data_IF_928650033030
#
_entry.id   IF_928650033030
#
_cell.length_a   1.000
_cell.length_b   1.000
_cell.length_c   1.000
_cell.angle_alpha   90.00
_cell.angle_beta   90.00
_cell.angle_gamma   90.00
#
_symmetry.space_group_name_H-M   'P 1'
#
loop_
_entity.id
_entity.type
_entity.pdbx_description
1 polymer ?
#
# COMPACT_ATOMS: atom_id res chain seq x y z
N UNK A 1 27.40 22.25 -11.89
CA UNK A 1 25.94 22.51 -12.03
C UNK A 1 25.02 22.25 -13.41
N UNK A 2 25.34 20.97 -14.40
CA UNK A 2 25.14 21.41 -15.53
C UNK A 2 24.81 19.44 -15.66
N UNK A 3 24.63 18.72 -15.07
CA UNK A 3 24.21 17.52 -15.17
C UNK A 3 22.62 17.08 -15.20
N UNK A 4 22.15 17.82 -14.19
CA UNK A 4 20.44 17.47 -14.02
C UNK A 4 20.33 18.59 -15.18
N UNK A 5 20.49 19.67 -15.22
CA UNK A 5 19.99 20.50 -16.80
C UNK A 5 20.08 19.67 -18.00
N UNK A 6 20.97 19.21 -18.25
CA UNK A 6 21.07 18.10 -19.57
C UNK A 6 20.42 17.32 -19.41
N UNK A 7 20.05 16.38 -18.19
CA UNK A 7 19.07 14.97 -17.90
C UNK A 7 17.96 15.35 -17.91
N UNK A 8 17.07 16.67 -17.54
CA UNK A 8 16.10 17.06 -17.98
C UNK A 8 15.67 17.15 -19.41
N UNK A 9 16.63 18.02 -20.38
CA UNK A 9 16.13 18.34 -21.85
C UNK A 9 16.18 17.42 -22.25
N UNK A 10 17.62 16.05 -21.82
CA UNK A 10 17.24 14.52 -22.93
C UNK A 10 15.74 13.92 -23.09
N UNK A 11 15.31 14.10 -21.42
CA UNK A 11 13.94 13.40 -21.35
C UNK A 11 13.00 14.22 -21.68
N UNK A 12 12.59 15.35 -21.94
CA UNK A 12 11.76 16.77 -22.56
C UNK A 12 12.41 16.41 -24.31
N UNK A 13 13.02 15.55 -24.64
CA UNK A 13 12.94 15.63 -26.17
C UNK A 13 14.11 16.29 -26.43
N UNK A 14 15.38 17.07 -26.20
CA UNK A 14 16.05 17.87 -26.68
C UNK A 14 15.77 19.24 -26.50
N UNK A 15 14.01 19.38 -25.72
CA UNK A 15 13.79 21.11 -25.48
C UNK A 15 13.83 21.43 -24.33
N UNK A 16 13.69 23.06 -24.36
CA UNK A 16 13.18 23.57 -23.28
C UNK A 16 11.97 23.15 -22.03
N UNK A 17 11.70 23.63 -21.27
CA UNK A 17 10.56 23.69 -20.40
C UNK A 17 9.42 24.22 -21.25
N UNK A 18 9.80 25.03 -22.06
CA UNK A 18 8.60 26.06 -22.67
C UNK A 18 8.46 25.65 -24.12
N UNK A 19 9.29 25.11 -24.73
CA UNK A 19 9.19 24.61 -25.91
C UNK A 19 8.76 23.23 -25.51
N UNK A 20 8.73 22.71 -24.51
CA UNK A 20 7.78 21.12 -24.13
C UNK A 20 6.41 21.43 -23.90
N UNK A 21 6.23 22.48 -23.17
CA UNK A 21 4.69 23.35 -22.55
C UNK A 21 3.82 23.24 -23.82
N UNK A 22 4.49 23.82 -24.86
CA UNK A 22 3.62 24.30 -26.44
C UNK A 22 3.35 22.66 -27.18
N UNK A 23 4.10 21.46 -26.55
CA UNK A 23 3.82 20.06 -27.14
C UNK A 23 1.89 20.20 -27.06
N UNK A 24 1.50 19.08 -27.78
CA UNK A 24 -0.05 18.69 -27.28
C UNK A 24 -0.13 18.05 -26.02
N UNK A 25 -0.78 17.67 -25.31
CA UNK A 25 -1.02 17.25 -24.43
C UNK A 25 -0.80 15.22 -24.54
N UNK A 26 -1.06 15.01 -25.77
CA UNK A 26 -0.88 13.69 -25.85
C UNK A 26 0.70 13.16 -26.43
N UNK A 27 1.53 14.23 -26.44
CA UNK A 27 2.67 14.36 -26.67
C UNK A 27 3.61 14.57 -25.67
N UNK A 28 2.67 15.23 -25.10
CA UNK A 28 3.80 15.32 -23.20
C UNK A 28 3.73 14.48 -22.40
N UNK A 29 2.78 13.77 -22.24
CA UNK A 29 2.24 12.53 -21.87
C UNK A 29 3.00 11.19 -22.54
N UNK A 30 3.13 11.04 -23.52
CA UNK A 30 4.04 10.13 -24.04
C UNK A 30 5.50 10.08 -23.63
N UNK A 31 5.99 11.47 -23.87
CA UNK A 31 7.43 11.86 -23.12
C UNK A 31 7.32 11.64 -21.64
N UNK A 32 6.61 11.82 -20.81
CA UNK A 32 6.48 11.69 -19.13
C UNK A 32 6.47 10.02 -18.96
N UNK A 33 5.52 9.22 -19.67
CA UNK A 33 5.58 7.82 -19.38
C UNK A 33 6.75 7.29 -19.95
N UNK A 34 7.51 7.54 -20.69
CA UNK A 34 8.49 6.96 -21.25
C UNK A 34 9.73 7.28 -19.96
N UNK A 35 9.78 8.32 -19.49
CA UNK A 35 10.64 9.12 -18.21
C UNK A 35 9.95 8.36 -16.93
N UNK A 36 8.93 8.21 -16.17
CA UNK A 36 7.99 8.05 -15.16
C UNK A 36 7.36 6.49 -14.81
N UNK A 37 7.28 6.47 -16.19
CA UNK A 37 6.69 4.73 -16.47
C UNK A 37 6.94 3.33 -16.58
N UNK A 38 6.82 2.55 -15.36
CA UNK A 38 7.97 1.19 -15.70
C UNK A 38 6.89 -0.03 -15.38
N UNK A 39 7.77 -1.01 -16.55
CA UNK A 39 6.95 -2.53 -16.29
C UNK A 39 6.55 -3.23 -14.85
N UNK A 40 7.48 -3.01 -14.15
CA UNK A 40 7.93 -3.59 -13.00
C UNK A 40 6.76 -2.96 -12.03
N UNK A 41 6.65 -3.65 -10.62
CA UNK A 41 5.79 -2.42 -9.76
C UNK A 41 7.19 -1.49 -9.30
N UNK A 42 6.65 -0.24 -8.93
CA UNK A 42 7.65 1.08 -8.41
C UNK A 42 7.39 -0.07 -6.98
N UNK A 43 8.89 0.12 -6.21
CA UNK A 43 8.94 -0.27 -4.84
C UNK A 43 9.02 0.59 -4.23
N UNK A 44 8.58 0.79 -3.05
CA UNK A 44 8.34 1.61 -2.19
C UNK A 44 9.05 0.84 -0.32
N UNK A 45 10.04 0.47 -0.37
CA UNK A 45 11.01 0.05 0.89
C UNK A 45 12.09 0.75 1.33
N UNK A 46 12.52 0.52 2.66
CA UNK A 46 13.95 1.13 3.30
C UNK A 46 15.10 0.81 2.71
N UNK A 47 15.38 0.38 1.45
CA UNK A 47 16.71 0.63 0.64
C UNK A 47 16.38 1.50 -0.41
N UNK A 48 15.11 2.40 -0.84
CA UNK A 48 15.03 3.24 -2.10
C UNK A 48 15.75 4.08 -1.88
N UNK A 49 17.08 4.65 -1.28
CA UNK A 49 17.76 5.51 -1.19
C UNK A 49 18.76 5.45 -2.24
N UNK A 50 18.95 3.82 -2.50
CA UNK A 50 19.73 3.69 -3.40
C UNK A 50 19.32 3.30 -4.63
N UNK A 51 19.00 4.17 -5.53
CA UNK A 51 18.54 3.84 -7.38
C UNK A 51 18.32 2.57 -7.88
N UNK A 52 18.95 2.13 -7.33
CA UNK A 52 19.04 -0.13 -7.33
C UNK A 52 17.44 -0.70 -7.57
N UNK A 53 16.75 0.18 -7.11
CA UNK A 53 15.42 -0.37 -6.84
C UNK A 53 14.22 -0.13 -8.17
N UNK A 54 14.32 0.94 -8.42
CA UNK A 54 13.53 1.68 -9.21
C UNK A 54 15.04 2.36 -10.39
N UNK A 55 15.77 1.47 -10.99
CA UNK A 55 16.62 2.37 -11.72
C UNK A 55 15.84 3.27 -13.59
N UNK A 56 15.02 2.12 -13.52
CA UNK A 56 14.43 2.43 -15.33
C UNK A 56 13.64 4.05 -14.75
N UNK A 57 13.32 4.49 -13.89
CA UNK A 57 12.76 6.00 -13.76
C UNK A 57 13.44 6.61 -12.22
N UNK A 58 14.69 6.02 -12.43
CA UNK A 58 15.28 6.98 -11.38
C UNK A 58 15.30 8.82 -11.76
N UNK A 59 16.11 8.41 -13.29
CA UNK A 59 16.35 10.62 -13.31
C UNK A 59 14.71 11.03 -13.49
N UNK A 60 13.82 9.98 -13.71
CA UNK A 60 12.49 10.52 -13.81
C UNK A 60 12.01 11.37 -12.27
N UNK A 61 12.46 11.11 -11.70
CA UNK A 61 11.79 12.13 -10.09
C UNK A 61 12.11 13.58 -10.31
N UNK A 62 13.23 13.80 -11.13
CA UNK A 62 13.57 15.64 -11.36
C UNK A 62 12.49 15.91 -12.12
N UNK A 63 11.36 15.31 -12.95
CA UNK A 63 10.29 15.76 -13.78
C UNK A 63 9.07 16.14 -12.87
N UNK A 64 9.11 15.33 -12.16
CA UNK A 64 8.12 15.60 -10.27
C UNK A 64 8.29 16.68 -9.58
N UNK A 65 9.49 17.73 -9.75
CA UNK A 65 9.83 18.25 -8.78
C UNK A 65 9.84 19.78 -9.55
N UNK A 66 9.36 20.97 -8.79
CA UNK A 66 9.20 22.21 -9.52
C UNK A 66 10.59 22.97 -9.09
N UNK A 67 11.33 22.66 -8.54
CA UNK A 67 12.90 22.96 -8.89
C UNK A 67 13.56 23.14 -10.26
N UNK A 68 13.04 22.02 -10.22
CA UNK A 68 13.47 21.32 -12.18
C UNK A 68 13.17 21.94 -12.87
N UNK A 69 11.18 21.55 -13.03
CA UNK A 69 10.25 22.17 -13.77
C UNK A 69 10.12 24.04 -14.13
N UNK A 70 10.18 24.30 -13.39
CA UNK A 70 10.15 25.62 -12.87
C UNK A 70 8.93 25.92 -11.96
N UNK A 71 9.16 27.15 -11.00
CA UNK A 71 8.32 27.62 -10.21
C UNK A 71 7.06 28.44 -10.34
N UNK A 72 7.16 28.75 -11.72
CA UNK A 72 6.02 29.63 -12.35
C UNK A 72 5.16 28.54 -12.63
N UNK A 73 3.70 29.48 -13.40
CA UNK A 73 2.06 28.41 -13.43
C UNK A 73 2.66 27.25 -14.10
N UNK A 74 3.04 28.03 -15.54
CA UNK A 74 3.66 26.72 -16.58
C UNK A 74 4.48 25.41 -16.00
N UNK A 75 5.37 25.84 -15.08
CA UNK A 75 6.33 24.35 -14.46
C UNK A 75 5.03 23.62 -13.47
N UNK A 76 4.78 24.40 -12.50
CA UNK A 76 3.85 24.04 -11.52
C UNK A 76 3.06 23.23 -12.61
N UNK A 77 1.95 23.51 -13.22
CA UNK A 77 0.98 22.47 -14.33
C UNK A 77 1.43 21.44 -15.13
N UNK A 78 2.82 21.63 -15.43
CA UNK A 78 3.59 20.14 -15.75
C UNK A 78 4.38 19.53 -14.99
N UNK A 79 4.26 19.84 -13.22
CA UNK A 79 4.72 18.76 -12.43
C UNK A 79 3.95 18.02 -12.51
N UNK A 80 2.62 18.48 -12.37
CA UNK A 80 1.21 18.10 -11.86
C UNK A 80 1.28 16.80 -12.79
N UNK A 81 0.98 17.45 -14.58
CA UNK A 81 1.00 16.33 -15.30
C UNK A 81 1.61 15.22 -15.30
N UNK A 82 3.55 15.49 -14.99
CA UNK A 82 4.14 14.24 -13.84
C UNK A 82 3.32 13.67 -13.18
N UNK A 83 3.08 14.17 -12.41
CA UNK A 83 2.41 13.46 -10.87
C UNK A 83 1.73 12.51 -11.31
N UNK A 84 0.75 12.78 -12.53
CA UNK A 84 -0.39 12.68 -12.19
C UNK A 84 -0.26 11.22 -13.86
N UNK A 85 0.68 11.12 -14.63
CA UNK A 85 1.81 10.02 -15.26
C UNK A 85 2.01 8.92 -14.32
N UNK A 86 2.87 9.89 -13.54
CA UNK A 86 3.82 8.87 -12.02
C UNK A 86 2.86 7.94 -11.54
N UNK A 87 1.81 8.50 -10.29
CA UNK A 87 1.06 7.83 -9.69
C UNK A 87 -0.16 7.38 -10.60
N UNK A 88 -0.51 7.83 -11.48
CA UNK A 88 -1.43 7.30 -12.09
C UNK A 88 -1.71 5.95 -13.25
N UNK A 89 -0.39 5.75 -13.65
CA UNK A 89 0.32 4.39 -14.72
C UNK A 89 0.90 4.02 -14.03
N UNK A 90 1.60 3.91 -12.90
CA UNK A 90 2.59 2.72 -12.41
C UNK A 90 1.70 2.22 -11.77
N UNK A 91 2.03 0.85 -11.31
CA UNK A 91 1.80 -0.06 -10.03
C UNK A 91 2.59 0.25 -9.22
N UNK A 92 2.56 0.20 -7.43
CA UNK A 92 3.24 0.63 -7.00
C UNK A 92 3.14 -0.71 -5.92
N UNK A 93 4.54 -1.04 -4.92
CA UNK A 93 4.54 -2.07 -3.95
C UNK A 93 4.96 -0.99 -2.93
N UNK A 94 4.59 -1.02 -1.87
CA UNK A 94 4.33 -0.13 -0.55
C UNK A 94 4.34 -1.10 0.86
N UNK A 95 5.45 -1.35 1.19
CA UNK A 95 5.55 -1.94 2.86
C UNK A 95 4.69 -1.06 3.53
N UNK A 96 3.95 -1.90 4.34
CA UNK A 96 3.15 -0.87 5.50
C UNK A 96 3.61 0.39 6.11
N UNK A 97 4.74 -0.05 7.03
CA UNK A 97 5.23 1.11 7.34
C UNK A 97 5.82 2.28 6.74
N UNK A 98 5.99 2.06 5.43
CA UNK A 98 6.05 3.41 4.57
C UNK A 98 5.00 4.23 4.08
N UNK A 99 3.78 3.70 4.46
CA UNK A 99 2.56 3.99 3.37
C UNK A 99 1.91 5.16 4.42
N UNK A 100 2.41 5.49 5.13
CA UNK A 100 1.78 6.96 5.19
C UNK A 100 2.85 8.04 4.35
N UNK A 101 4.19 7.94 4.52
CA UNK A 101 5.11 8.62 3.79
C UNK A 101 5.13 8.67 2.48
N UNK A 102 4.50 7.52 1.94
CA UNK A 102 4.03 7.17 0.85
C UNK A 102 2.62 7.86 0.14
N UNK A 103 1.62 8.46 0.68
CA UNK A 103 0.91 8.60 0.80
C UNK A 103 0.85 10.29 0.43
N UNK A 104 2.21 11.05 1.76
CA UNK A 104 2.28 12.36 1.52
C UNK A 104 3.41 12.62 0.83
N UNK A 105 3.76 12.33 -0.43
CA UNK A 105 4.72 12.51 -1.06
C UNK A 105 5.45 13.85 -1.25
N UNK A 106 6.70 14.39 -0.66
CA UNK A 106 7.19 15.93 -0.60
C UNK A 106 8.48 15.88 -1.36
N UNK A 107 7.65 15.18 -2.77
CA UNK A 107 8.51 15.30 -4.09
C UNK A 107 10.03 15.28 -3.74
N UNK A 108 10.85 14.89 -2.73
CA UNK A 108 12.06 15.25 -2.23
C UNK A 108 12.36 16.56 -2.27
N UNK A 109 11.44 17.77 -2.21
CA UNK A 109 11.86 18.93 -1.74
C UNK A 109 11.41 19.71 -0.46
N UNK A 110 10.97 18.77 0.05
CA UNK A 110 10.27 18.58 1.67
C UNK A 110 9.16 19.87 2.13
N UNK A 111 8.55 20.87 0.92
CA UNK A 111 7.56 21.61 0.82
C UNK A 111 6.73 21.26 -0.16
N UNK A 112 6.31 20.40 -0.90
CA UNK A 112 5.54 20.18 -1.82
C UNK A 112 4.70 19.03 -1.65
N UNK A 113 3.27 19.12 -0.58
CA UNK A 113 3.01 18.17 -0.08
C UNK A 113 2.00 17.50 -1.34
N UNK A 114 1.98 16.25 -1.51
CA UNK A 114 1.22 15.45 -2.76
C UNK A 114 0.34 14.52 -2.39
N UNK A 115 -1.00 14.45 -2.14
CA UNK A 115 -1.76 13.52 -1.66
C UNK A 115 -1.67 12.60 -2.97
N UNK A 116 -1.08 11.64 -2.31
CA UNK A 116 -0.98 10.57 -3.72
C UNK A 116 -2.26 9.55 -3.93
N UNK A 117 -2.92 9.48 -3.20
CA UNK A 117 -3.79 8.11 -2.45
C UNK A 117 -4.80 8.61 -4.08
N UNK A 118 -5.40 9.92 -4.26
CA UNK A 118 -6.13 9.89 -5.03
C UNK A 118 -6.05 9.59 -6.55
N UNK A 119 -4.39 9.61 -6.72
CA UNK A 119 -3.68 10.20 -8.39
C UNK A 119 -3.70 8.15 -8.32
N UNK A 120 -3.84 7.62 -7.66
CA UNK A 120 -3.33 6.24 -7.96
C UNK A 120 -4.92 5.70 -8.76
N UNK A 121 -4.63 5.23 -9.85
CA UNK A 121 -5.41 4.78 -10.77
C UNK A 121 -5.78 3.42 -11.14
N UNK A 122 -4.57 2.74 -11.43
CA UNK A 122 -4.32 1.63 -11.77
C UNK A 122 -4.10 0.64 -10.48
N UNK A 123 -2.86 0.54 -10.03
CA UNK A 123 -3.17 -0.52 -9.19
C UNK A 123 -1.98 -0.16 -7.76
N UNK A 124 -2.30 -0.90 -6.73
CA UNK A 124 -1.47 -1.00 -5.11
C UNK A 124 -1.42 -2.31 -4.71
N UNK A 125 -0.29 -2.61 -4.48
CA UNK A 125 -0.09 -3.65 -3.20
C UNK A 125 0.63 -3.01 -2.40
N UNK A 126 -0.09 -3.44 -0.99
CA UNK A 126 0.20 -2.91 0.26
C UNK A 126 0.92 -4.24 0.90
N UNK A 127 2.26 -4.19 1.84
CA UNK A 127 3.13 -5.77 2.23
C UNK A 127 3.01 -5.49 3.31
N UNK A 128 2.71 -6.64 3.95
CA UNK A 128 2.73 -6.77 5.94
C UNK A 128 3.20 -7.53 5.99
N UNK A 129 4.47 -7.22 6.40
CA UNK A 129 5.51 -8.19 7.56
C UNK A 129 4.92 -9.29 8.48
N UNK A 130 5.22 -10.45 8.20
CA UNK A 130 5.32 -11.02 9.42
C UNK A 130 5.41 -11.13 10.89
N UNK A 131 5.43 -10.71 11.62
CA UNK A 131 5.45 -10.37 13.35
C UNK A 131 7.01 -10.87 13.39
N UNK A 132 7.05 -12.39 13.09
CA UNK A 132 8.30 -12.76 13.15
C UNK A 132 9.75 -12.12 12.38
N UNK A 133 9.23 -11.67 11.12
CA UNK A 133 10.24 -10.69 10.74
C UNK A 133 10.08 -8.97 11.11
N UNK A 134 9.44 -8.61 11.76
CA UNK A 134 9.46 -6.73 12.52
C UNK A 134 10.32 -7.29 13.78
N UNK A 135 11.41 -7.09 13.27
CA UNK A 135 12.56 -7.41 14.19
C UNK A 135 12.07 -6.05 15.47
N UNK A 136 12.85 -6.12 16.50
CA UNK A 136 12.79 -5.16 17.88
C UNK A 136 12.43 -3.35 17.19
N UNK A 137 13.05 -3.53 16.39
CA UNK A 137 13.44 -2.03 16.00
C UNK A 137 11.71 -1.18 15.27
N UNK A 138 10.70 -1.89 14.90
CA UNK A 138 9.60 -1.18 14.44
C UNK A 138 8.66 -0.71 15.70
N UNK A 139 8.84 -1.84 16.90
CA UNK A 139 8.21 -1.74 18.71
C UNK A 139 8.63 -0.54 19.19
N UNK A 140 9.50 0.32 18.83
CA UNK A 140 10.50 1.37 19.23
C UNK A 140 10.45 2.99 18.82
N UNK A 141 10.01 2.64 17.52
CA UNK A 141 9.42 4.15 17.67
C UNK A 141 8.29 4.70 17.80
N UNK A 142 8.07 5.34 18.64
CA UNK A 142 7.61 6.09 19.27
C UNK A 142 7.39 7.49 18.34
N UNK A 143 7.50 7.40 16.95
CA UNK A 143 7.20 8.54 16.16
C UNK A 143 6.74 7.82 15.12
N UNK A 144 5.64 7.43 14.91
CA UNK A 144 4.54 8.88 14.03
C UNK A 144 3.26 8.75 14.48
N UNK A 145 2.76 8.61 16.05
CA UNK A 145 1.74 9.05 17.03
C UNK A 145 2.36 8.60 18.17
N UNK A 146 3.39 9.50 18.92
CA UNK A 146 2.49 9.66 20.61
C UNK A 146 1.58 10.13 20.90
N UNK A 147 0.56 9.24 20.57
CA UNK A 147 -0.79 9.20 20.52
C UNK A 147 -0.56 8.14 21.61
N UNK A 148 -0.73 8.32 22.79
CA UNK A 148 -1.18 7.29 23.79
C UNK A 148 -2.73 7.37 23.63
N UNK A 149 -2.68 5.87 22.24
CA UNK A 149 -3.93 5.34 22.77
C UNK A 149 -4.43 5.08 24.30
N UNK A 150 -5.41 5.86 24.57
CA UNK A 150 -5.14 5.59 26.04
C UNK A 150 -6.02 3.82 26.33
N UNK A 151 -5.28 3.56 27.53
CA UNK A 151 -5.61 1.98 28.00
C UNK A 151 -7.64 2.00 27.95
N UNK A 152 -8.29 2.45 26.67
CA UNK A 152 -10.01 2.31 26.73
C UNK A 152 -9.91 0.95 26.45
N UNK A 153 -10.42 -0.31 27.55
CA UNK A 153 -10.88 -1.34 27.07
C UNK A 153 -12.67 -1.56 25.54
N UNK A 154 -12.79 -0.17 25.99
CA UNK A 154 -13.98 -0.49 25.23
C UNK A 154 -13.47 0.08 23.44
N UNK A 155 -12.35 0.46 23.49
CA UNK A 155 -11.76 0.80 21.89
C UNK A 155 -11.48 -0.78 21.25
N UNK A 156 -11.94 -0.26 20.21
CA UNK A 156 -12.31 -1.63 19.03
C UNK A 156 -10.55 -2.58 18.95
N UNK A 157 -9.78 -1.46 19.20
CA UNK A 157 -8.20 -1.78 19.38
C UNK A 157 -7.89 -2.82 20.19
N UNK A 158 -8.51 -2.68 21.46
CA UNK A 158 -8.42 -3.49 22.87
C UNK A 158 -8.64 -5.13 22.74
N UNK A 159 -9.46 -5.39 21.49
CA UNK A 159 -10.50 -6.51 21.57
C UNK A 159 -10.11 -7.46 20.94
N UNK A 160 -9.24 -7.04 20.03
CA UNK A 160 -8.40 -8.02 18.83
C UNK A 160 -6.84 -7.48 18.81
N UNK A 161 -5.89 -8.42 19.16
CA UNK A 161 -4.69 -8.04 18.80
C UNK A 161 -3.78 -7.36 20.16
N UNK A 162 -3.78 -7.56 21.15
CA UNK A 162 -3.38 -7.02 22.59
C UNK A 162 -2.02 -6.24 22.51
N UNK A 163 -1.57 -6.61 21.32
CA UNK A 163 0.06 -6.55 21.09
C UNK A 163 0.27 -5.00 20.61
N UNK A 164 1.05 -4.17 20.51
CA UNK A 164 1.48 -2.47 20.08
C UNK A 164 1.76 -2.77 18.98
N UNK A 165 1.92 -3.98 18.34
CA UNK A 165 2.46 -4.60 16.43
C UNK A 165 0.82 -4.74 15.84
N UNK A 166 -0.27 -5.07 16.47
CA UNK A 166 -1.69 -5.34 16.12
C UNK A 166 -2.07 -4.13 16.02
N UNK A 167 -2.39 -3.15 16.95
CA UNK A 167 -3.18 -2.19 16.81
C UNK A 167 -2.31 -1.33 16.20
N UNK A 168 -1.09 -1.06 16.16
CA UNK A 168 -0.18 -0.11 14.48
C UNK A 168 -0.62 -0.89 13.19
N UNK A 169 -0.59 -2.37 13.12
CA UNK A 169 -0.94 -2.53 11.91
C UNK A 169 -2.52 -2.08 11.52
N UNK A 170 -3.28 -2.55 12.46
CA UNK A 170 -4.75 -2.02 11.95
C UNK A 170 -4.87 -0.76 12.08
N UNK A 171 -4.72 0.21 12.46
CA UNK A 171 -4.39 1.55 12.03
C UNK A 171 -3.97 1.90 10.95
N UNK A 172 -2.30 1.98 10.60
CA UNK A 172 -1.76 1.51 9.41
C UNK A 172 -2.51 1.18 7.78
N UNK A 173 -3.31 0.07 8.11
CA UNK A 173 -4.21 -0.59 7.18
C UNK A 173 -5.57 0.35 6.89
N UNK A 174 -6.03 1.42 7.33
CA UNK A 174 -7.28 1.90 7.57
C UNK A 174 -6.51 2.97 6.30
N UNK A 175 -5.52 3.72 5.93
CA UNK A 175 -4.90 3.96 4.95
C UNK A 175 -5.49 3.78 3.70
N UNK A 176 -5.34 2.21 3.69
CA UNK A 176 -5.88 1.66 2.09
C UNK A 176 -7.46 2.29 2.01
N UNK A 177 -8.07 3.02 2.62
CA UNK A 177 -9.69 3.35 2.23
C UNK A 177 -9.35 4.48 1.60
N UNK A 178 -8.51 5.30 1.02
CA UNK A 178 -8.08 6.37 0.25
C UNK A 178 -7.68 6.19 -0.64
N UNK A 179 -7.37 5.22 -0.88
CA UNK A 179 -7.25 4.67 -2.48
C UNK A 179 -8.48 4.44 -3.51
N UNK A 180 -9.80 5.06 -2.96
CA UNK A 180 -10.80 5.05 -4.49
C UNK A 180 -10.94 4.78 -5.42
N UNK A 181 -9.62 5.68 -5.87
CA UNK A 181 -9.70 5.75 -7.50
C UNK A 181 -8.68 4.54 -7.74
N UNK A 182 -8.53 3.58 -6.84
CA UNK A 182 -7.80 2.40 -7.90
C UNK A 182 -8.26 1.45 -8.15
N UNK A 183 -7.86 0.46 -9.64
CA UNK A 183 -8.62 -0.53 -9.76
C UNK A 183 -8.47 -1.51 -9.07
N UNK A 184 -7.26 -1.85 -9.05
CA UNK A 184 -6.71 -2.75 -8.01
C UNK A 184 -6.09 -2.37 -7.04
N UNK A 185 -6.21 -3.49 -5.67
CA UNK A 185 -5.99 -2.97 -4.14
C UNK A 185 -5.24 -4.63 -3.58
N UNK A 186 -4.78 -4.52 -3.73
CA UNK A 186 -3.86 -5.62 -3.05
C UNK A 186 -3.33 -5.94 -1.66
N UNK A 187 -3.45 -6.56 -0.31
CA UNK A 187 -2.98 -6.34 0.87
C UNK A 187 -2.32 -8.18 0.03
N UNK A 188 -0.88 -8.18 0.58
CA UNK A 188 -0.01 -9.18 0.50
C UNK A 188 0.20 -9.41 2.32
N UNK A 189 0.48 -10.96 3.11
CA UNK A 189 0.76 -11.23 3.96
C UNK A 189 2.47 -11.65 3.75
N UNK A 190 3.69 -11.18 3.99
CA UNK A 190 4.87 -11.34 3.22
C UNK A 190 5.73 -12.04 4.67
N UNK A 191 5.71 -13.26 4.04
CA UNK A 191 6.72 -14.10 5.40
C UNK A 191 7.02 -15.25 5.48
N UNK A 192 7.33 -16.38 6.25
CA UNK A 192 8.10 -17.84 5.67
C UNK A 192 6.47 -18.49 6.08
N UNK A 193 6.63 -19.76 6.08
CA UNK A 193 5.77 -20.59 6.76
C UNK A 193 4.78 -21.12 5.24
N UNK A 194 3.47 -21.56 5.38
CA UNK A 194 2.79 -21.81 4.85
C UNK A 194 2.00 -21.68 3.94
N UNK A 195 1.69 -21.69 2.81
CA UNK A 195 0.90 -20.44 2.10
C UNK A 195 -0.56 -20.54 2.05
N UNK A 196 -0.82 -21.11 2.77
CA UNK A 196 -2.08 -20.90 3.65
C UNK A 196 -2.37 -20.37 4.80
N UNK A 197 -1.14 -19.89 5.59
CA UNK A 197 -1.25 -18.93 6.84
C UNK A 197 -1.55 -19.83 7.91
N UNK A 198 -1.41 -21.33 7.75
CA UNK A 198 -1.59 -22.07 9.09
C UNK A 198 -0.58 -22.30 9.85
N UNK A 199 0.63 -21.11 9.60
CA UNK A 199 1.92 -21.10 10.48
C UNK A 199 1.30 -20.08 11.48
N UNK A 200 2.00 -20.38 12.64
CA UNK A 200 1.13 -18.98 13.79
C UNK A 200 1.30 -17.62 13.97
N UNK A 201 2.53 -16.96 13.15
CA UNK A 201 2.20 -15.90 13.05
C UNK A 201 1.87 -15.37 11.75
N UNK A 202 1.74 -16.19 10.86
CA UNK A 202 0.28 -15.53 10.10
C UNK A 202 -0.81 -15.88 10.43
N UNK A 203 -1.13 -16.75 11.00
CA UNK A 203 -2.62 -17.01 11.68
C UNK A 203 -3.01 -15.99 12.35
N UNK A 204 -2.12 -15.46 13.32
CA UNK A 204 -2.03 -14.45 14.28
C UNK A 204 -2.33 -13.07 13.55
N UNK A 205 -1.32 -12.70 12.66
CA UNK A 205 -2.00 -11.29 11.68
C UNK A 205 -2.93 -11.52 11.28
N UNK A 206 -3.61 -12.81 10.79
CA UNK A 206 -5.00 -12.92 9.90
C UNK A 206 -6.12 -12.59 11.09
N UNK A 207 -5.57 -12.93 12.05
CA UNK A 207 -6.74 -12.96 13.30
C UNK A 207 -6.82 -11.35 13.72
N UNK A 208 -5.66 -10.55 13.65
CA UNK A 208 -5.43 -9.24 13.97
C UNK A 208 -6.00 -8.37 13.23
N UNK A 209 -5.72 -8.88 11.59
CA UNK A 209 -6.44 -7.48 11.03
C UNK A 209 -7.77 -7.63 10.39
N UNK A 210 -8.44 -9.36 10.58
CA UNK A 210 -9.68 -9.68 10.16
C UNK A 210 -10.72 -8.54 9.99
N UNK A 211 -10.99 -7.45 10.97
CA UNK A 211 -11.65 -6.82 11.17
C UNK A 211 -11.57 -5.70 9.93
N UNK A 212 -10.49 -5.43 10.00
CA UNK A 212 -9.88 -4.15 8.71
C UNK A 212 -10.29 -4.74 7.34
N UNK A 213 -9.70 -6.06 7.55
CA UNK A 213 -9.66 -6.77 5.92
C UNK A 213 -11.45 -6.97 5.60
N UNK A 214 -11.85 -7.26 6.54
CA UNK A 214 -13.32 -7.56 6.29
C UNK A 214 -14.10 -6.15 5.76
N UNK A 215 -13.79 -4.78 6.64
CA UNK A 215 -14.29 -3.65 5.81
C UNK A 215 -13.88 -3.24 4.90
N UNK A 216 -12.43 -3.69 4.32
CA UNK A 216 -11.84 -3.26 2.81
C UNK A 216 -12.47 -3.89 1.70
N UNK A 217 -12.80 -5.32 1.76
CA UNK A 217 -13.63 -6.38 1.46
C UNK A 217 -15.03 -5.74 1.01
N UNK A 218 -15.36 -5.59 1.74
CA UNK A 218 -17.24 -4.62 1.80
C UNK A 218 -17.11 -3.72 1.00
N UNK A 219 -15.90 -2.46 1.05
CA UNK A 219 -15.78 -1.32 0.42
C UNK A 219 -15.49 -0.91 -0.97
N UNK A 220 -14.17 -1.95 -1.29
CA UNK A 220 -13.91 -1.76 -2.68
C UNK A 220 -14.71 -3.25 -3.32
N UNK A 221 -14.87 -4.29 -2.74
CA UNK A 221 -15.34 -5.19 -3.19
C UNK A 221 -14.22 -6.18 -4.30
N UNK A 222 -14.48 -6.44 -5.23
CA UNK A 222 -13.56 -7.53 -6.54
C UNK A 222 -12.48 -6.38 -6.48
N UNK A 223 -12.41 -5.14 -6.13
CA UNK A 223 -10.95 -4.51 -6.88
C UNK A 223 -10.32 -4.87 -5.75
N UNK A 224 -10.61 -5.15 -4.18
CA UNK A 224 -10.15 -5.49 -3.43
C UNK A 224 -9.08 -7.40 -3.10
N UNK A 225 -8.08 -7.59 -2.72
CA UNK A 225 -7.19 -9.02 -2.80
C UNK A 225 -6.69 -9.32 -1.59
N UNK A 226 -6.38 -9.96 -1.12
CA UNK A 226 -5.50 -10.16 -0.14
C UNK A 226 -4.70 -11.92 -0.82
N UNK A 227 -3.48 -11.92 0.11
CA UNK A 227 -3.02 -13.19 -0.13
C UNK A 227 -1.74 -13.16 0.50
N UNK A 228 -1.27 -14.49 0.68
CA UNK A 228 -0.10 -14.82 1.36
C UNK A 228 1.32 -14.93 -0.18
N UNK A 229 2.39 -14.04 0.52
CA UNK A 229 3.67 -14.75 -0.32
C UNK A 229 4.81 -14.98 0.66
N UNK A 230 5.34 -16.37 0.18
CA UNK A 230 6.55 -16.76 0.74
C UNK A 230 7.82 -16.48 0.31
N UNK A 231 8.49 -15.49 1.63
CA UNK A 231 9.77 -15.10 1.41
C UNK A 231 10.84 -16.60 1.17
N UNK A 232 11.68 -17.01 -0.25
CA UNK A 232 12.81 -17.58 -0.27
C UNK A 232 13.64 -16.66 -0.58
N UNK A 233 14.40 -16.52 0.38
CA UNK A 233 15.80 -15.59 0.65
C UNK A 233 16.27 -15.56 -0.52
N UNK A 234 16.58 -14.50 -1.07
CA UNK A 234 17.31 -13.93 -2.33
C UNK A 234 16.75 -12.85 -3.35
N UNK A 235 17.27 -12.05 -3.57
CA UNK A 235 17.03 -11.57 -4.87
C UNK A 235 15.58 -10.35 -5.23
N UNK A 236 15.60 -9.33 -5.23
CA UNK A 236 13.88 -9.40 -5.89
C UNK A 236 14.29 -9.39 -7.76
N UNK A 237 13.39 -10.39 -8.24
CA UNK A 237 13.09 -10.65 -9.20
C UNK A 237 12.88 -12.59 -9.64
N UNK A 238 12.58 -13.03 -8.73
CA UNK A 238 11.59 -14.34 -8.65
C UNK A 238 9.84 -14.10 -8.46
N UNK A 239 9.73 -15.09 -9.54
CA UNK A 239 8.25 -15.15 -8.83
C UNK A 239 7.93 -15.72 -7.88
N UNK A 240 7.39 -15.26 -6.97
CA UNK A 240 6.84 -15.82 -5.26
C UNK A 240 5.58 -16.66 -5.42
N UNK A 241 6.07 -18.01 -4.34
CA UNK A 241 4.54 -18.61 -4.47
C UNK A 241 3.83 -17.58 -3.73
N UNK A 242 2.80 -17.79 -4.08
CA UNK A 242 1.58 -17.07 -3.66
C UNK A 242 0.37 -17.84 -3.51
N UNK A 243 -0.53 -17.24 -2.83
CA UNK A 243 -1.48 -18.19 -2.76
C UNK A 243 -3.05 -16.87 -2.22
N UNK A 244 -3.96 -17.09 -2.64
CA UNK A 244 -5.40 -16.01 -1.93
C UNK A 244 -5.78 -16.22 -1.25
N UNK A 245 -6.36 -15.50 -0.04
CA UNK A 245 -6.83 -15.92 1.56
C UNK A 245 -8.10 -15.37 1.05
N UNK A 246 -8.41 -14.82 0.05
CA UNK A 246 -9.78 -13.88 -0.08
C UNK A 246 -11.01 -14.86 0.70
N UNK A 247 -10.91 -16.19 0.16
CA UNK A 247 -12.15 -17.08 0.80
C UNK A 247 -12.12 -17.36 2.56
N UNK A 248 -11.65 -16.78 2.96
CA UNK A 248 -10.92 -16.96 4.44
C UNK A 248 -12.57 -15.77 4.74
N UNK A 249 -13.01 -14.80 4.41
CA UNK A 249 -13.92 -13.83 4.50
C UNK A 249 -14.99 -14.15 3.82
N UNK A 250 -15.39 -15.18 3.22
CA UNK A 250 -16.55 -15.69 2.78
C UNK A 250 -17.61 -16.68 3.80
N UNK A 251 -18.78 -16.15 3.86
CA UNK A 251 -19.32 -16.75 5.10
C UNK A 251 -19.34 -17.78 5.34
N UNK A 252 -19.21 -18.70 6.26
CA UNK A 252 -19.02 -20.00 6.39
C UNK A 252 -20.43 -21.14 6.48
N UNK A 253 -20.37 -21.65 5.65
CA UNK A 253 -22.11 -22.68 5.84
C UNK A 253 -22.29 -23.80 6.63
N UNK A 254 -23.00 -24.08 7.25
CA UNK A 254 -23.46 -24.90 7.92
C UNK A 254 -23.08 -26.34 7.81
N UNK A 255 -22.22 -26.49 6.61
CA UNK A 255 -22.00 -28.04 6.83
C UNK A 255 -20.46 -27.81 6.85
N UNK A 256 -19.82 -27.10 6.86
CA UNK A 256 -18.34 -26.30 7.33
C UNK A 256 -18.07 -26.21 8.86
N UNK A 257 -18.97 -25.26 9.08
CA UNK A 257 -19.34 -25.59 10.86
C UNK A 257 -19.61 -26.70 11.48
N UNK A 258 -20.40 -27.98 10.47
CA UNK A 258 -20.16 -29.32 11.53
C UNK A 258 -19.16 -29.61 11.38
N UNK A 259 -18.62 -29.66 10.38
CA UNK A 259 -17.41 -30.26 10.12
C UNK A 259 -15.80 -30.15 11.09
N UNK A 260 -16.15 -28.30 11.27
CA UNK A 260 -15.42 -28.23 12.31
C UNK A 260 -15.91 -28.48 13.78
N UNK A 261 -16.61 -28.51 14.29
CA UNK A 261 -17.40 -29.39 15.44
C UNK A 261 -16.96 -31.02 15.34
N UNK A 262 -16.57 -31.66 14.19
CA UNK A 262 -16.24 -33.11 14.51
C UNK A 262 -14.49 -33.01 13.89
N UNK A 263 -13.98 -31.73 13.87
CA UNK A 263 -12.45 -32.09 13.48
C UNK A 263 -12.35 -32.69 12.22
N UNK A 264 -12.82 -32.48 11.51
CA UNK A 264 -13.04 -33.16 9.54
C UNK A 264 -12.74 -31.87 9.10
N UNK A 265 -12.85 -30.76 8.81
CA UNK A 265 -13.20 -29.49 8.42
C UNK A 265 -11.83 -29.32 7.52
N UNK A 266 -11.83 -28.63 6.41
CA UNK A 266 -10.41 -28.05 5.83
C UNK A 266 -9.88 -27.09 6.58
N UNK A 267 -8.77 -26.77 6.30
CA UNK A 267 -7.74 -25.47 6.98
C UNK A 267 -8.59 -24.20 6.75
N UNK A 268 -9.43 -24.32 5.32
CA UNK A 268 -9.91 -23.05 5.04
C UNK A 268 -11.33 -22.79 5.21
N UNK A 269 -12.23 -24.14 5.59
CA UNK A 269 -13.24 -23.81 6.59
C UNK A 269 -12.98 -23.66 7.99
N UNK A 270 -12.17 -24.34 8.64
CA UNK A 270 -11.61 -23.40 9.94
C UNK A 270 -11.25 -22.11 9.71
N UNK A 271 -10.35 -21.42 8.87
CA UNK A 271 -10.53 -20.07 8.75
C UNK A 271 -11.95 -18.99 8.52
N UNK A 272 -12.79 -19.84 7.88
CA UNK A 272 -14.22 -19.14 7.43
C UNK A 272 -14.89 -19.08 8.73
N UNK A 273 -14.62 -19.85 9.69
CA UNK A 273 -15.37 -20.06 11.18
C UNK A 273 -15.17 -19.11 12.03
N UNK A 274 -13.19 -19.44 12.27
CA UNK A 274 -12.81 -18.50 13.20
C UNK A 274 -12.92 -16.82 12.40
N UNK A 275 -12.89 -16.69 11.29
CA UNK A 275 -12.84 -15.25 10.63
C UNK A 275 -14.33 -15.00 11.02
N UNK A 276 -15.48 -15.58 10.40
CA UNK A 276 -16.65 -15.29 11.16
C UNK A 276 -16.75 -14.69 12.84
N UNK A 277 -15.89 -15.42 13.71
CA UNK A 277 -16.68 -15.37 15.15
C UNK A 277 -15.68 -13.59 15.55
N UNK A 278 -14.44 -14.08 14.86
CA UNK A 278 -13.94 -12.52 15.08
C UNK A 278 -14.16 -11.16 14.73
N UNK A 279 -14.82 -11.73 13.45
CA UNK A 279 -15.62 -10.39 12.87
C UNK A 279 -16.98 -10.34 13.49
N UNK A 280 -17.90 -10.85 13.95
CA UNK A 280 -19.14 -10.67 14.74
C UNK A 280 -18.82 -9.93 15.77
N UNK A 281 -17.91 -9.74 16.81
CA UNK A 281 -17.99 -9.02 17.75
C UNK A 281 -18.17 -7.63 17.80
N UNK A 282 -18.27 -7.07 15.81
CA UNK A 282 -17.65 -6.05 16.09
C UNK A 282 -18.84 -4.59 15.94
N UNK A 283 -19.63 -3.72 16.01
CA UNK A 283 -20.40 -3.08 15.79
C UNK A 283 -20.68 -2.82 14.19
N UNK A 284 -21.58 -2.88 13.58
CA UNK A 284 -21.50 -2.37 12.11
C UNK A 284 -21.69 -1.13 11.94
N UNK A 285 -21.95 -0.31 13.27
CA UNK A 285 -21.88 1.23 12.98
C UNK A 285 -20.36 2.01 13.08
N UNK A 286 -19.50 1.50 13.29
CA UNK A 286 -18.17 1.93 13.55
C UNK A 286 -17.60 2.29 11.92
N UNK A 287 -18.53 1.82 11.15
CA UNK A 287 -17.87 2.32 9.70
C UNK A 287 -18.51 3.62 9.34
N UNK A 288 -19.31 3.65 9.83
CA UNK A 288 -19.74 5.67 9.78
C UNK A 288 -19.11 6.47 10.38
N UNK A 289 -18.25 6.34 11.71
CA UNK A 289 -17.39 6.96 12.31
C UNK A 289 -15.81 6.98 11.66
N UNK A 290 -15.84 5.75 10.76
CA UNK A 290 -14.16 6.07 9.95
C UNK A 290 -14.64 7.01 8.78
N UNK A 291 -15.58 7.02 8.37
CA UNK A 291 -15.98 7.91 6.89
C UNK A 291 -15.41 9.42 7.39
N UNK A 292 -15.56 9.98 8.78
CA UNK A 292 -15.73 11.00 9.05
C UNK A 292 -14.10 11.46 9.43
N UNK A 293 -13.70 10.54 10.07
CA UNK A 293 -12.07 11.09 10.54
C UNK A 293 -10.76 11.17 8.98
N UNK A 294 -11.54 10.20 8.02
CA UNK A 294 -10.63 10.08 7.46
C UNK A 294 -10.78 11.44 5.85
N UNK A 295 -11.65 12.44 6.53
CA UNK A 295 -12.20 13.61 5.60
C UNK A 295 -11.45 15.08 6.71
N UNK A 296 -10.27 14.97 6.98
CA UNK A 296 -9.22 16.42 7.33
C UNK A 296 -8.21 16.55 6.66
#
# INVERSE_FOLDING_TARGET
MDQHATTIRRMLGDRTIAQFASLSLPDRRALFRRNLVQQQPVFIEEADDDVSLNPSIADGVLLRQQHFMGKDETGKRLVKEACDVYYGENHFNVRLHWLCEFMTDTLSDYKTKVPVAPLIKDSITVIVDSYDALDDFYLHEDGCDSDSGTDDPDSVHYRHGTGKAARWTQKRLQDIFLFTNAQHITLVLHGRGLLDGSDLATHQVIKDISYVVKLLIQKFGDRFAIRKMISRGGGHGGSYPWRSLRSYWDPPTETARQKVRRGEATFEQVMQVEVEEWTHVFPSTIGSWMEREILV
#
